data_IF_480833736538
#
_entry.id   IF_480833736538
#
_cell.length_a   1.000
_cell.length_b   1.000
_cell.length_c   1.000
_cell.angle_alpha   90.00
_cell.angle_beta   90.00
_cell.angle_gamma   90.00
#
_symmetry.space_group_name_H-M   'P 1'
#
loop_
_entity.id
_entity.type
_entity.pdbx_description
1 polymer ?
#
# COMPACT_ATOMS: atom_id res chain seq x y z
N UNK A 1 -14.34 -0.77 3.08
CA UNK A 1 -13.97 -2.04 3.27
C UNK A 1 -14.32 -2.70 5.13
N UNK A 2 -14.82 -3.32 5.73
CA UNK A 2 -15.06 -4.01 6.69
C UNK A 2 -13.82 -4.53 7.18
N UNK A 3 -13.90 -5.22 8.65
CA UNK A 3 -13.01 -5.47 9.16
C UNK A 3 -12.82 -7.24 8.75
N UNK A 4 -13.73 -7.63 8.18
CA UNK A 4 -14.41 -8.77 8.24
C UNK A 4 -13.84 -8.88 6.61
N UNK A 5 -14.28 -7.89 5.49
CA UNK A 5 -13.78 -7.99 4.52
C UNK A 5 -11.99 -7.83 4.38
N UNK A 6 -11.49 -7.12 5.13
CA UNK A 6 -10.17 -7.23 5.33
C UNK A 6 -9.79 -8.32 6.09
N UNK A 7 -10.16 -9.40 6.86
CA UNK A 7 -9.68 -10.63 7.18
C UNK A 7 -10.05 -11.39 6.29
N UNK A 8 -10.65 -11.71 5.23
CA UNK A 8 -10.91 -12.38 4.02
C UNK A 8 -10.18 -12.50 3.06
N UNK A 9 -10.20 -11.33 2.97
CA UNK A 9 -8.52 -10.57 1.74
C UNK A 9 -7.44 -11.14 2.07
N UNK A 10 -7.46 -11.21 3.46
CA UNK A 10 -5.81 -11.57 3.71
C UNK A 10 -5.68 -12.95 3.59
N UNK A 11 -6.70 -13.57 3.92
CA UNK A 11 -6.45 -14.99 3.64
C UNK A 11 -6.42 -15.59 2.35
N UNK A 12 -7.64 -14.78 1.56
CA UNK A 12 -7.44 -15.00 0.40
C UNK A 12 -6.02 -15.10 -0.19
N UNK A 13 -5.43 -13.26 0.19
CA UNK A 13 -4.07 -13.17 -0.50
C UNK A 13 -2.77 -14.57 0.13
N UNK A 14 -2.92 -14.71 1.72
CA UNK A 14 -2.36 -16.10 1.64
C UNK A 14 -2.75 -17.14 0.66
N UNK A 15 -3.50 -17.22 0.74
CA UNK A 15 -3.71 -18.67 -0.17
C UNK A 15 -3.56 -18.45 -1.52
N UNK A 16 -3.17 -17.44 -2.24
CA UNK A 16 -2.90 -16.84 -3.64
C UNK A 16 -1.19 -17.49 -3.75
N UNK A 17 -0.73 -16.69 -2.43
CA UNK A 17 0.68 -16.97 -2.47
C UNK A 17 1.15 -18.95 -2.25
N UNK A 18 0.49 -19.43 -1.18
CA UNK A 18 0.69 -20.77 -1.01
C UNK A 18 0.45 -22.03 -2.47
N UNK A 19 -0.66 -21.25 -3.26
CA UNK A 19 -0.74 -21.77 -4.92
C UNK A 19 0.20 -20.91 -6.03
N UNK A 20 1.33 -20.77 -5.41
CA UNK A 20 2.49 -19.83 -6.12
C UNK A 20 1.53 -18.92 -7.25
N UNK A 21 0.30 -18.39 -7.32
CA UNK A 21 -0.33 -17.44 -8.31
C UNK A 21 0.31 -16.48 -8.14
N UNK A 22 0.75 -15.60 -6.85
CA UNK A 22 1.72 -14.62 -6.78
C UNK A 22 2.98 -14.66 -6.01
N UNK A 23 3.85 -13.64 -6.06
CA UNK A 23 5.22 -13.99 -5.73
C UNK A 23 5.09 -13.94 -4.26
N UNK A 24 6.20 -13.83 -3.70
CA UNK A 24 6.79 -13.66 -1.90
C UNK A 24 6.05 -12.21 -1.76
N UNK A 25 7.34 -11.71 -2.46
CA UNK A 25 7.09 -10.04 -2.35
C UNK A 25 5.70 -9.45 -2.84
N UNK A 26 5.12 -9.68 -3.81
CA UNK A 26 3.74 -9.17 -3.81
C UNK A 26 2.79 -9.81 -2.32
N UNK A 27 2.87 -11.01 -2.06
CA UNK A 27 2.00 -11.05 -0.97
C UNK A 27 2.58 -10.29 0.00
N UNK A 28 4.21 -10.13 0.42
CA UNK A 28 4.16 -8.92 1.46
C UNK A 28 3.88 -7.88 1.10
N UNK A 29 4.39 -7.18 0.01
CA UNK A 29 3.19 -5.60 -0.26
C UNK A 29 2.20 -5.59 -0.38
N UNK A 30 1.54 -6.19 -0.68
CA UNK A 30 -0.28 -6.43 -0.19
C UNK A 30 -0.58 -6.60 1.09
N UNK A 31 -0.06 -7.43 1.99
CA UNK A 31 -0.81 -7.60 3.05
C UNK A 31 -0.38 -6.19 4.12
N UNK A 32 0.93 -5.53 3.33
CA UNK A 32 1.14 -4.26 4.88
C UNK A 32 0.05 -2.94 3.64
N UNK A 33 -0.51 -2.82 2.84
CA UNK A 33 -1.28 -1.76 1.83
C UNK A 33 -2.11 -1.92 3.42
N UNK A 34 -2.19 -0.04 2.85
CA UNK A 34 -3.47 0.67 3.59
C UNK A 34 -4.84 0.11 3.73
N UNK A 35 -5.27 -1.08 2.52
CA UNK A 35 -6.18 -1.42 3.00
C UNK A 35 -6.10 -2.89 3.80
N UNK A 36 -4.98 -3.35 3.93
CA UNK A 36 -5.09 -5.02 4.49
C UNK A 36 -4.32 -4.64 5.68
N UNK A 37 -3.17 -3.42 6.40
CA UNK A 37 -2.78 -3.21 7.62
C UNK A 37 -3.08 -1.34 8.13
N UNK A 38 -4.49 -1.42 8.13
CA UNK A 38 -5.05 -0.10 9.32
C UNK A 38 -4.37 0.06 10.20
N UNK A 39 -3.72 -0.66 11.26
CA UNK A 39 -2.99 -0.48 12.10
C UNK A 39 -1.56 0.33 12.09
N UNK A 40 -0.78 -0.66 10.65
CA UNK A 40 0.70 0.02 10.96
C UNK A 40 0.56 1.38 9.87
N UNK A 41 -1.24 1.76 9.31
CA UNK A 41 -0.68 2.86 8.33
C UNK A 41 -0.70 3.98 9.12
N UNK A 42 -1.09 4.25 10.30
CA UNK A 42 -0.97 5.06 11.28
C UNK A 42 0.34 6.05 11.35
N UNK A 43 1.33 4.65 11.33
CA UNK A 43 2.76 4.88 11.93
C UNK A 43 3.81 5.06 10.69
N UNK A 44 3.18 4.45 9.62
CA UNK A 44 4.22 4.57 8.59
C UNK A 44 3.38 5.99 7.67
N UNK A 45 2.14 6.77 8.06
CA UNK A 45 1.75 8.31 7.65
C UNK A 45 2.81 9.03 8.41
N UNK A 46 3.14 9.17 9.15
CA UNK A 46 4.00 10.25 9.94
C UNK A 46 5.42 10.26 9.80
N UNK A 47 5.66 9.03 8.93
CA UNK A 47 7.20 8.92 8.93
C UNK A 47 7.71 8.99 7.18
N UNK A 48 6.52 9.89 6.45
CA UNK A 48 6.57 10.40 4.91
C UNK A 48 6.74 11.80 5.33
N UNK A 49 7.85 12.43 5.46
CA UNK A 49 7.96 14.35 5.39
C UNK A 49 7.12 14.67 4.15
N UNK A 50 6.28 15.24 3.52
CA UNK A 50 5.41 15.97 2.45
C UNK A 50 6.91 16.29 1.69
N UNK A 51 6.96 15.62 0.75
CA UNK A 51 8.31 16.02 0.00
C UNK A 51 7.02 17.00 -0.97
N UNK A 52 7.32 18.59 -0.15
CA UNK A 52 6.80 19.40 -1.25
C UNK A 52 6.68 19.28 -3.17
N UNK A 53 5.89 19.33 -3.87
CA UNK A 53 5.89 19.37 -5.55
C UNK A 53 6.45 20.59 -5.31
N UNK A 54 7.84 20.29 -5.69
CA UNK A 54 8.77 21.80 -6.22
C UNK A 54 7.88 21.90 -7.78
N UNK A 55 6.82 22.75 -8.09
CA UNK A 55 6.23 22.81 -9.36
C UNK A 55 7.44 23.37 -9.68
N UNK A 56 8.21 22.83 -11.03
CA UNK A 56 9.01 23.13 -11.92
C UNK A 56 8.52 24.15 -13.09
N UNK A 57 8.38 25.40 -12.25
CA UNK A 57 7.80 26.82 -12.92
C UNK A 57 8.94 26.84 -14.06
N UNK A 58 8.75 26.03 -15.72
CA UNK A 58 9.34 26.07 -16.77
C UNK A 58 8.76 27.60 -17.04
N UNK A 59 9.91 28.41 -17.39
CA UNK A 59 9.92 29.66 -18.59
C UNK A 59 9.36 28.93 -20.03
N UNK A 60 8.14 30.17 -20.14
CA UNK A 60 7.89 30.19 -21.42
C UNK A 60 7.29 31.65 -21.61
N UNK A 61 7.86 32.31 -22.60
CA UNK A 61 7.59 33.88 -22.89
C UNK A 61 5.75 33.91 -23.42
N UNK A 62 5.50 34.91 -23.58
CA UNK A 62 4.90 35.55 -24.48
C UNK A 62 4.61 37.00 -23.96
#
# INVERSE_FOLDING_TARGET
MNEIDREVGLILLKRLWQRNMISEDLYLSASCSRFFDRKHFTHYAEDKPLQNPKEDQRHDDY
#
